data_IF_855796468980
#
_entry.id   IF_855796468980
#
_cell.length_a   1.000
_cell.length_b   1.000
_cell.length_c   1.000
_cell.angle_alpha   90.00
_cell.angle_beta   90.00
_cell.angle_gamma   90.00
#
_symmetry.space_group_name_H-M   'P 1'
#
loop_
_entity.id
_entity.type
_entity.pdbx_description
1 polymer ?
#
# COMPACT_ATOMS: atom_id res chain seq x y z
N UNK A 1 -33.74 -18.67 27.44
CA UNK A 1 -33.05 -20.20 27.11
C UNK A 1 -31.71 -20.18 27.10
N UNK A 2 -31.22 -21.06 27.94
CA UNK A 2 -29.52 -20.97 28.43
C UNK A 2 -28.59 -20.98 27.32
N UNK A 3 -27.39 -20.34 27.28
CA UNK A 3 -26.32 -20.46 28.51
C UNK A 3 -25.15 -19.37 28.23
N UNK A 4 -25.07 -19.25 29.32
CA UNK A 4 -23.92 -19.22 30.07
C UNK A 4 -22.46 -18.53 29.44
N UNK A 5 -22.64 -16.92 30.36
CA UNK A 5 -21.08 -16.35 30.32
C UNK A 5 -20.53 -16.53 32.04
N UNK A 6 -19.65 -17.69 32.13
CA UNK A 6 -19.38 -17.85 33.94
C UNK A 6 -18.74 -16.73 34.80
N UNK A 7 -19.16 -16.19 35.41
CA UNK A 7 -18.83 -16.15 36.97
C UNK A 7 -17.23 -15.95 37.17
N UNK A 8 -16.69 -14.66 37.57
CA UNK A 8 -16.14 -14.18 38.72
C UNK A 8 -17.10 -12.58 39.59
N UNK A 9 -17.06 -12.80 40.48
CA UNK A 9 -18.36 -11.45 41.13
C UNK A 9 -17.10 -10.57 41.50
N UNK A 10 -17.74 -9.29 41.74
CA UNK A 10 -17.71 -8.52 42.68
C UNK A 10 -18.54 -7.60 42.24
N UNK A 11 -19.56 -7.57 43.21
CA UNK A 11 -20.61 -6.82 43.65
C UNK A 11 -20.64 -5.51 44.35
N UNK A 12 -20.33 -4.32 43.85
CA UNK A 12 -20.17 -2.92 44.21
C UNK A 12 -21.19 -2.31 43.35
N UNK A 13 -22.52 -1.87 43.69
CA UNK A 13 -23.34 -0.82 44.05
C UNK A 13 -22.53 0.31 44.18
N UNK A 14 -22.38 1.20 43.62
CA UNK A 14 -22.68 3.04 43.97
C UNK A 14 -22.99 3.99 43.24
N UNK A 15 -24.34 4.33 42.95
CA UNK A 15 -24.94 5.52 42.43
C UNK A 15 -24.12 6.34 42.92
N UNK A 16 -23.68 7.38 41.44
CA UNK A 16 -23.74 8.75 41.30
C UNK A 16 -22.72 8.98 39.76
N UNK A 17 -22.94 9.57 39.10
CA UNK A 17 -22.64 10.40 38.18
C UNK A 17 -22.67 9.79 36.64
N UNK A 18 -23.32 10.93 35.98
CA UNK A 18 -23.36 11.07 34.63
C UNK A 18 -22.17 11.23 33.91
N UNK A 19 -20.98 10.53 33.63
CA UNK A 19 -20.13 10.78 33.01
C UNK A 19 -20.34 10.24 31.78
N UNK A 20 -20.15 11.66 30.61
CA UNK A 20 -20.75 10.73 29.34
C UNK A 20 -18.98 10.90 28.90
N UNK A 21 -18.51 9.34 29.06
CA UNK A 21 -17.69 8.96 28.30
C UNK A 21 -18.12 8.15 26.91
N UNK A 22 -17.81 9.28 26.28
CA UNK A 22 -17.90 9.23 24.53
C UNK A 22 -16.96 8.03 24.28
N UNK A 23 -17.56 6.45 24.71
CA UNK A 23 -16.53 5.38 24.05
C UNK A 23 -16.04 5.54 22.94
N UNK A 24 -15.14 6.14 22.21
CA UNK A 24 -14.65 6.39 21.07
C UNK A 24 -14.38 4.07 20.74
N UNK A 25 -15.50 3.49 20.62
CA UNK A 25 -15.16 2.17 20.09
C UNK A 25 -14.02 2.29 19.14
N UNK A 26 -12.56 1.65 19.34
CA UNK A 26 -12.07 1.38 18.41
C UNK A 26 -12.77 0.99 16.99
N UNK A 27 -13.30 1.69 16.21
CA UNK A 27 -14.03 1.85 15.12
C UNK A 27 -13.02 0.80 14.27
N UNK A 28 -13.70 -0.84 13.55
CA UNK A 28 -13.62 -1.69 13.33
C UNK A 28 -12.26 -1.09 12.28
N UNK A 29 -11.26 -1.44 12.18
CA UNK A 29 -10.02 -1.92 11.17
C UNK A 29 -10.38 -1.64 9.73
N UNK A 30 -10.50 -0.19 9.15
CA UNK A 30 -11.04 -0.36 8.27
C UNK A 30 -9.64 -0.77 7.14
N UNK A 31 -10.15 -2.05 7.29
CA UNK A 31 -8.75 -2.94 6.43
C UNK A 31 -8.78 -2.48 5.17
N UNK A 32 -7.32 -1.86 4.74
CA UNK A 32 -7.09 -1.65 3.17
C UNK A 32 -8.57 -1.35 2.32
N UNK A 33 -8.98 0.07 2.19
CA UNK A 33 -10.13 0.53 1.65
C UNK A 33 -9.31 0.44 0.28
N UNK A 34 -10.04 -0.19 -0.69
CA UNK A 34 -9.76 -0.12 -2.12
C UNK A 34 -10.11 1.74 -2.73
N UNK A 35 -9.49 1.78 -3.81
CA UNK A 35 -9.14 2.79 -4.55
C UNK A 35 -9.82 2.95 -5.68
N UNK A 36 -10.40 3.86 -6.31
CA UNK A 36 -11.20 4.10 -7.74
C UNK A 36 -9.85 3.80 -8.73
N UNK A 37 -10.05 2.98 -9.66
CA UNK A 37 -8.69 2.29 -10.49
C UNK A 37 -8.82 3.97 -11.80
N UNK A 38 -7.59 3.92 -11.92
CA UNK A 38 -7.14 5.45 -12.61
C UNK A 38 -7.96 5.10 -14.18
N UNK A 39 -8.34 4.16 -14.89
CA UNK A 39 -9.19 3.93 -15.67
C UNK A 39 -9.83 3.13 -15.99
N UNK A 40 -11.21 3.14 -16.49
CA UNK A 40 -11.95 2.03 -16.78
C UNK A 40 -11.94 0.92 -17.90
N UNK A 41 -11.42 0.10 -17.27
CA UNK A 41 -10.95 -0.76 -18.25
C UNK A 41 -11.62 -2.18 -17.60
N UNK A 42 -12.73 -2.39 -16.54
CA UNK A 42 -12.87 -3.10 -16.59
C UNK A 42 -14.53 -2.67 -16.40
N UNK A 43 -15.46 -3.92 -17.03
CA UNK A 43 -17.05 -3.20 -17.18
C UNK A 43 -17.71 -3.11 -15.41
N UNK A 44 -18.34 -1.80 -15.63
CA UNK A 44 -18.52 -1.41 -14.41
C UNK A 44 -19.98 -2.65 -13.97
N UNK A 45 -20.12 -2.79 -12.98
CA UNK A 45 -21.48 -3.72 -12.07
C UNK A 45 -23.28 -3.35 -12.44
N UNK A 46 -22.47 -1.95 -12.11
CA UNK A 46 -23.96 -0.30 -12.25
C UNK A 46 -23.88 0.81 -13.00
N UNK A 47 -24.07 1.58 -13.37
CA UNK A 47 -24.54 2.55 -13.87
C UNK A 47 -25.33 3.84 -13.32
N UNK A 48 -24.40 5.26 -12.58
CA UNK A 48 -24.77 5.81 -11.44
C UNK A 48 -24.85 5.37 -10.36
N UNK A 49 -24.01 6.39 -10.06
CA UNK A 49 -24.24 6.08 -8.01
C UNK A 49 -23.54 7.33 -7.55
N UNK A 50 -24.10 7.66 -6.76
CA UNK A 50 -23.81 8.90 -5.48
C UNK A 50 -22.48 8.74 -4.88
N UNK A 51 -22.23 7.66 -4.19
CA UNK A 51 -21.33 6.79 -2.65
C UNK A 51 -21.01 5.27 -2.94
N UNK A 52 -20.47 4.86 -2.59
CA UNK A 52 -19.63 3.24 -2.39
C UNK A 52 -20.68 2.44 -1.80
N UNK A 53 -21.48 3.58 -0.98
CA UNK A 53 -22.71 2.57 -0.54
C UNK A 53 -24.16 1.82 -1.45
N UNK A 54 -24.66 2.95 -2.81
CA UNK A 54 -25.04 2.25 -3.28
C UNK A 54 -24.41 1.34 -4.87
N UNK A 55 -23.35 0.95 -3.94
CA UNK A 55 -22.37 -0.57 -5.03
C UNK A 55 -22.88 -1.71 -3.81
N UNK A 56 -23.30 -2.62 -4.72
CA UNK A 56 -23.25 -4.11 -4.48
C UNK A 56 -21.75 -4.74 -4.48
N UNK A 57 -21.41 -5.55 -3.48
CA UNK A 57 -20.02 -6.29 -3.41
C UNK A 57 -18.77 -5.60 -3.27
N UNK A 58 -18.94 -4.63 -2.20
CA UNK A 58 -17.52 -3.44 -1.91
C UNK A 58 -17.25 -3.21 -3.01
N UNK A 59 -18.06 -2.56 -4.04
CA UNK A 59 -17.89 -1.72 -5.17
C UNK A 59 -17.59 -0.48 -4.73
N UNK A 60 -16.76 0.34 -5.72
CA UNK A 60 -16.64 1.87 -5.49
C UNK A 60 -17.34 2.34 -6.46
N UNK A 61 -17.78 3.80 -6.05
CA UNK A 61 -18.18 5.32 -6.63
C UNK A 61 -17.39 5.45 -7.35
N UNK A 62 -16.79 5.51 -8.79
CA UNK A 62 -16.19 6.00 -9.59
C UNK A 62 -16.36 6.97 -10.21
N UNK A 63 -16.10 8.55 -10.63
CA UNK A 63 -16.76 9.15 -11.47
C UNK A 63 -15.66 8.86 -13.05
N UNK A 64 -15.43 8.47 -14.09
CA UNK A 64 -15.38 8.98 -15.30
C UNK A 64 -15.99 9.87 -15.98
N UNK A 65 -15.25 9.63 -17.46
CA UNK A 65 -15.63 10.92 -18.28
C UNK A 65 -17.14 10.88 -18.82
N UNK A 66 -17.50 9.71 -18.84
CA UNK A 66 -18.97 9.32 -19.06
C UNK A 66 -19.45 8.99 -18.12
N UNK A 67 -19.49 9.39 -16.58
CA UNK A 67 -20.45 9.97 -15.24
C UNK A 67 -19.53 8.36 -14.65
N UNK A 68 -20.28 8.56 -13.07
CA UNK A 68 -20.27 7.66 -11.94
C UNK A 68 -21.01 6.82 -12.09
N UNK A 69 -19.73 5.22 -11.95
CA UNK A 69 -19.92 4.33 -12.29
C UNK A 69 -19.65 3.26 -11.05
N UNK A 70 -20.34 1.71 -10.80
CA UNK A 70 -19.96 1.11 -9.52
C UNK A 70 -18.90 0.38 -9.97
N UNK A 71 -17.65 0.09 -9.84
CA UNK A 71 -16.30 -1.07 -10.31
C UNK A 71 -16.06 -1.32 -9.24
N UNK A 72 -14.99 -2.93 -9.14
CA UNK A 72 -14.55 -3.57 -8.66
C UNK A 72 -13.29 -2.01 -7.88
N UNK A 73 -13.00 -2.39 -6.64
CA UNK A 73 -11.87 -1.31 -6.02
C UNK A 73 -10.08 -1.62 -7.36
N UNK A 74 -9.59 -0.73 -6.68
CA UNK A 74 -8.22 -0.90 -6.96
C UNK A 74 -7.64 -1.33 -5.73
N UNK A 75 -6.68 -2.17 -5.73
CA UNK A 75 -5.98 -2.01 -4.74
C UNK A 75 -4.42 -2.00 -4.74
N UNK A 76 -3.66 -1.36 -3.83
CA UNK A 76 -2.15 -1.17 -4.28
C UNK A 76 -1.02 -2.54 -3.36
N UNK A 77 -0.54 -3.11 -4.10
CA UNK A 77 0.03 -3.98 -3.62
C UNK A 77 1.17 -3.74 -2.93
N UNK A 78 1.83 -4.54 -1.73
CA UNK A 78 3.26 -4.04 -0.98
C UNK A 78 4.31 -4.15 -1.79
N UNK A 79 4.81 -3.68 -1.29
CA UNK A 79 6.58 -3.00 -1.95
C UNK A 79 6.59 -1.88 -2.45
N UNK A 80 7.53 -1.58 -3.21
CA UNK A 80 8.43 -0.10 -3.73
C UNK A 80 9.11 -1.31 -5.14
N UNK A 81 8.16 -0.20 -5.97
CA UNK A 81 8.53 -0.39 -7.46
C UNK A 81 10.13 0.58 -7.53
N UNK A 82 10.95 -1.13 -8.64
CA UNK A 82 12.72 -0.85 -8.38
C UNK A 82 12.72 0.54 -8.84
N UNK A 83 13.69 1.34 -8.44
CA UNK A 83 14.53 2.16 -9.34
C UNK A 83 15.10 2.05 -10.67
N UNK A 84 14.35 2.50 -11.89
CA UNK A 84 14.97 1.89 -12.83
C UNK A 84 16.40 2.70 -12.95
N UNK A 85 17.58 1.81 -13.96
CA UNK A 85 18.36 1.88 -14.85
C UNK A 85 17.70 2.69 -16.36
N UNK A 86 18.17 3.88 -16.48
CA UNK A 86 17.73 4.60 -17.67
C UNK A 86 18.17 3.82 -18.72
N UNK A 87 17.09 3.16 -19.96
CA UNK A 87 17.10 2.45 -20.73
C UNK A 87 16.14 2.14 -21.50
N UNK A 88 16.10 1.82 -22.77
CA UNK A 88 15.55 1.55 -23.72
C UNK A 88 14.41 0.18 -23.72
N UNK A 89 13.58 0.79 -22.84
CA UNK A 89 11.78 0.29 -22.60
C UNK A 89 11.08 0.55 -23.68
N UNK A 90 9.98 -0.40 -23.93
CA UNK A 90 8.72 0.60 -24.93
C UNK A 90 8.32 1.66 -23.93
N UNK A 91 7.97 2.50 -24.52
CA UNK A 91 6.83 3.40 -24.37
C UNK A 91 5.69 3.26 -24.66
N UNK A 92 5.29 2.83 -23.60
CA UNK A 92 3.68 1.91 -23.56
C UNK A 92 3.23 1.48 -22.33
N UNK A 93 2.06 2.12 -22.17
CA UNK A 93 0.87 1.59 -21.19
C UNK A 93 0.24 0.16 -20.68
N UNK A 94 1.15 -0.76 -20.29
CA UNK A 94 1.27 -1.98 -20.39
C UNK A 94 -0.06 -2.54 -18.99
N UNK A 95 0.06 -1.30 -17.85
CA UNK A 95 -1.03 -1.46 -17.17
C UNK A 95 -1.08 -0.27 -16.54
N UNK A 96 -2.33 0.06 -15.66
CA UNK A 96 -2.55 1.63 -15.17
C UNK A 96 -2.80 1.02 -13.46
N UNK A 97 -3.08 -0.19 -12.67
CA UNK A 97 -2.63 0.10 -11.54
C UNK A 97 -2.27 -1.47 -11.08
N UNK A 98 -1.63 -1.75 -9.60
CA UNK A 98 -1.07 -2.73 -8.99
C UNK A 98 -1.80 -4.09 -9.66
N UNK A 99 -3.33 -3.93 -9.38
CA UNK A 99 -4.12 -4.83 -9.76
C UNK A 99 -4.29 -5.99 -10.71
N UNK A 100 -4.06 -4.93 -12.17
CA UNK A 100 -3.54 -5.38 -13.63
C UNK A 100 -2.51 -6.49 -14.05
N UNK A 101 -1.52 -6.17 -12.49
CA UNK A 101 -0.40 -6.87 -12.92
C UNK A 101 -0.89 -8.30 -12.15
N UNK A 102 -0.11 -9.85 -12.57
CA UNK A 102 0.02 -10.69 -11.88
C UNK A 102 0.45 -10.97 -10.84
N UNK A 103 -0.18 -11.66 -10.23
CA UNK A 103 1.03 -12.35 -8.62
C UNK A 103 1.42 -10.98 -7.73
N UNK A 104 2.23 -10.91 -7.24
CA UNK A 104 2.57 -9.49 -6.51
C UNK A 104 3.20 -8.72 -7.43
N UNK A 105 3.39 -9.07 -8.57
CA UNK A 105 4.03 -7.16 -9.28
C UNK A 105 3.02 -6.37 -9.54
N UNK A 106 3.85 -5.16 -9.45
CA UNK A 106 3.32 -3.45 -8.92
C UNK A 106 3.30 -2.97 -10.23
N UNK A 107 2.49 -2.08 -11.06
CA UNK A 107 2.35 -1.40 -11.88
C UNK A 107 3.11 -0.36 -11.79
N UNK A 108 4.49 0.00 -12.34
CA UNK A 108 5.39 0.65 -12.06
C UNK A 108 5.63 1.25 -13.32
N UNK A 109 6.21 3.35 -12.86
CA UNK A 109 6.09 3.54 -14.17
C UNK A 109 7.83 3.34 -14.48
N UNK A 110 7.89 3.18 -16.03
CA UNK A 110 9.07 3.02 -16.65
C UNK A 110 10.33 4.09 -16.74
N UNK A 111 9.05 5.24 -16.77
CA UNK A 111 9.92 6.73 -17.22
C UNK A 111 9.24 7.32 -18.66
N UNK A 112 8.26 6.89 -19.69
CA UNK A 112 7.51 7.03 -20.20
C UNK A 112 6.15 6.62 -20.66
N UNK A 113 6.25 5.63 -20.04
CA UNK A 113 5.03 4.27 -19.58
C UNK A 113 4.71 3.44 -18.41
N UNK A 114 4.21 2.30 -17.88
CA UNK A 114 4.07 1.99 -17.24
C UNK A 114 3.69 0.07 -17.48
N UNK A 115 4.35 -0.72 -16.32
CA UNK A 115 4.97 -2.02 -16.79
C UNK A 115 4.75 -2.78 -15.40
N UNK A 116 4.30 -3.78 -15.52
CA UNK A 116 4.34 -4.85 -14.53
C UNK A 116 6.04 -5.41 -14.30
N UNK A 117 6.31 -4.91 -12.73
CA UNK A 117 7.52 -5.36 -11.97
C UNK A 117 7.64 -6.06 -10.82
N UNK A 118 8.56 -6.77 -10.75
CA UNK A 118 8.78 -7.18 -9.41
C UNK A 118 9.10 -5.89 -8.48
N UNK A 119 8.31 -5.91 -7.38
CA UNK A 119 8.44 -5.15 -6.22
C UNK A 119 9.78 -5.63 -5.58
N UNK A 120 10.46 -4.82 -4.73
CA UNK A 120 11.14 -5.11 -3.73
C UNK A 120 10.29 -4.30 -2.01
N UNK A 121 11.16 -5.25 -1.20
CA UNK A 121 10.47 -4.89 0.00
C UNK A 121 11.45 -3.67 0.63
N UNK A 122 11.22 -2.95 1.35
CA UNK A 122 12.30 -1.63 2.10
C UNK A 122 12.57 -2.34 3.64
N UNK A 123 13.78 -2.48 3.52
CA UNK A 123 14.64 -3.15 5.02
C UNK A 123 13.48 -2.15 5.88
N UNK A 124 13.95 -2.45 7.46
CA UNK A 124 13.55 -1.45 8.40
C UNK A 124 14.83 -0.96 8.89
N UNK A 125 14.43 0.32 9.64
CA UNK A 125 16.02 1.04 10.27
C UNK A 125 16.57 2.74 9.17
N UNK A 126 17.41 3.32 9.52
CA UNK A 126 17.91 4.16 8.40
C UNK A 126 19.32 4.23 7.87
N UNK A 127 19.78 4.64 6.71
CA UNK A 127 21.29 5.02 6.68
C UNK A 127 21.85 5.79 7.38
N UNK A 128 22.98 5.60 8.17
CA UNK A 128 23.85 5.95 8.88
C UNK A 128 24.28 7.56 7.33
N UNK A 129 25.05 8.20 8.06
CA UNK A 129 25.71 9.38 8.11
C UNK A 129 26.89 8.91 6.86
N UNK A 130 26.90 9.10 5.67
CA UNK A 130 28.23 8.36 4.45
C UNK A 130 29.08 8.64 5.07
N UNK A 131 30.39 7.21 5.49
CA UNK A 131 31.43 7.70 5.40
C UNK A 131 32.27 7.99 4.47
N UNK A 132 33.18 8.50 4.56
CA UNK A 132 34.04 9.28 3.13
C UNK A 132 34.79 7.93 2.41
N UNK A 133 34.30 7.53 1.80
CA UNK A 133 35.12 6.76 0.90
C UNK A 133 35.28 6.63 -0.83
N UNK A 134 37.03 6.91 -0.85
CA UNK A 134 37.59 7.07 -2.10
C UNK A 134 37.21 6.87 -3.14
N UNK A 135 36.16 5.00 -3.18
CA UNK A 135 35.62 4.62 -3.72
C UNK A 135 34.59 4.89 -4.41
N UNK A 136 33.92 5.32 -5.84
CA UNK A 136 33.18 5.94 -6.84
C UNK A 136 32.44 4.38 -7.07
N UNK A 137 31.60 3.44 -6.93
CA UNK A 137 30.76 2.81 -7.52
C UNK A 137 29.37 2.74 -7.19
N UNK A 138 28.28 1.97 -7.77
CA UNK A 138 26.72 1.52 -8.06
C UNK A 138 27.03 -0.11 -7.25
N UNK A 139 27.29 -0.07 -5.85
CA UNK A 139 27.17 -1.81 -5.51
C UNK A 139 26.01 -2.24 -5.32
N UNK A 140 24.71 -1.13 -5.17
CA UNK A 140 23.38 -1.81 -4.83
C UNK A 140 22.03 -0.47 -5.56
N UNK A 141 21.48 -0.48 -5.52
CA UNK A 141 19.95 0.33 -6.21
C UNK A 141 19.07 0.21 -5.09
N UNK A 142 19.08 -1.20 -4.53
CA UNK A 142 18.15 -0.76 -3.45
C UNK A 142 17.91 -2.32 -2.06
N UNK A 143 17.72 -1.85 -1.21
CA UNK A 143 17.82 -2.57 0.35
C UNK A 143 17.78 -4.29 -0.42
N UNK A 144 16.94 -4.50 -1.11
CA UNK A 144 16.56 -5.97 -1.51
C UNK A 144 17.64 -6.41 -2.07
N UNK A 145 18.54 -6.39 -2.30
CA UNK A 145 19.82 -6.69 -3.04
C UNK A 145 21.27 -7.04 -2.15
N UNK A 146 21.05 -6.09 -0.90
CA UNK A 146 21.91 -6.23 0.14
C UNK A 146 21.33 -8.05 0.98
N UNK A 147 22.42 -8.47 1.48
CA UNK A 147 22.50 -9.53 2.35
C UNK A 147 21.77 -9.18 3.32
N UNK A 148 21.04 -10.21 4.32
CA UNK A 148 19.88 -9.60 5.93
C UNK A 148 19.54 -8.31 5.99
N UNK A 149 19.79 -7.83 6.84
CA UNK A 149 18.91 -6.98 6.91
C UNK A 149 19.55 -4.88 6.60
N UNK A 150 20.92 -5.09 5.47
CA UNK A 150 21.60 -4.53 5.32
C UNK A 150 20.96 -3.61 4.69
N UNK A 151 20.84 -2.34 4.24
CA UNK A 151 20.21 -1.23 3.45
C UNK A 151 21.22 -0.91 2.56
N UNK A 152 20.49 -0.73 1.39
CA UNK A 152 21.57 0.28 0.40
C UNK A 152 21.51 1.60 0.66
N UNK A 153 22.78 1.92 1.09
CA UNK A 153 22.47 3.45 1.85
C UNK A 153 23.87 4.42 0.33
N UNK A 154 23.53 5.73 0.28
CA UNK A 154 24.24 6.67 -0.45
C UNK A 154 25.41 6.74 0.05
N UNK A 155 26.32 6.69 -0.16
CA UNK A 155 27.95 6.77 -0.03
C UNK A 155 28.56 8.32 -0.59
N UNK A 156 29.31 8.77 -0.04
CA UNK A 156 30.28 9.74 -0.86
C UNK A 156 30.18 10.29 -2.39
N UNK A 157 29.86 8.97 -3.07
CA UNK A 157 29.94 8.51 -4.82
C UNK A 157 29.21 6.99 -4.80
N UNK A 158 27.87 7.20 -5.29
CA UNK A 158 27.48 5.98 -5.21
C UNK A 158 26.12 5.31 -4.30
N UNK A 159 25.91 4.48 -4.43
CA UNK A 159 25.45 3.57 -3.09
C UNK A 159 26.11 2.08 -2.87
N UNK A 160 25.94 1.98 -1.18
CA UNK A 160 26.85 0.40 -1.00
C UNK A 160 25.62 -0.09 0.28
N UNK A 161 26.08 -1.58 0.54
CA UNK A 161 25.25 -2.09 1.37
C UNK A 161 25.99 -2.08 2.56
N UNK A 162 25.20 -1.38 3.52
CA UNK A 162 25.52 -1.34 5.22
C UNK A 162 24.67 -1.28 5.89
N UNK A 163 25.00 -1.77 7.30
CA UNK A 163 24.12 -1.90 8.62
C UNK A 163 23.35 -0.60 8.75
N UNK A 164 21.88 -0.91 8.86
CA UNK A 164 20.89 0.28 9.40
C UNK A 164 21.65 1.39 10.98
N UNK A 165 21.31 2.50 10.84
CA UNK A 165 21.23 2.63 12.08
C UNK A 165 19.86 2.94 12.81
#
# INVERSE_FOLDING_TARGET
MSARCCSVSVLFLCLSGCLTTTDAAPGRDCTEEGHCPAKLTVVPSSRGCVSDKDCSGGHKCCVFDCGAVCVPPAFTKPGVCPRRKFGAGMCAEFCVNDSDCPNSEKCCSNGCGHECMAPYTVKPGRCALPKGTPMCAEYCYHDGQCPAEQKCCPTTCGHACSEPC
#
